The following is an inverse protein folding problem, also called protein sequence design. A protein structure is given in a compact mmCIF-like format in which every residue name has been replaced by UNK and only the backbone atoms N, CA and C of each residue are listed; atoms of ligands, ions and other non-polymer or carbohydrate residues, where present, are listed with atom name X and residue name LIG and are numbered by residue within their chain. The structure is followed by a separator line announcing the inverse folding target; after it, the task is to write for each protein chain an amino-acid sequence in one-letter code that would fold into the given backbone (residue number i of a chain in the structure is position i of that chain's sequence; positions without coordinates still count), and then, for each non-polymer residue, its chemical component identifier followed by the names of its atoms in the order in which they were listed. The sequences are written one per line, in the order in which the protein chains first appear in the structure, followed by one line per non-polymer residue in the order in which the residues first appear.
data_IF_002369788481
#
_entry.id   IF_002369788481
#
_cell.length_a   1.000
_cell.length_b   1.000
_cell.length_c   1.000
_cell.angle_alpha   90.00
_cell.angle_beta   90.00
_cell.angle_gamma   90.00
#
_symmetry.space_group_name_H-M   'P 1'
#
loop_
_entity.id
_entity.type
_entity.pdbx_description
1 polymer ?
#
# COMPACT_ATOMS: atom_id res chain seq x y z
N UNK A 1 -7.82 3.26 -4.31
CA UNK A 1 -7.52 3.96 -3.35
C UNK A 1 -7.90 5.37 -3.52
N UNK A 2 -8.89 5.76 -4.39
CA UNK A 2 -9.54 7.19 -4.66
C UNK A 2 -9.86 7.50 -3.12
N UNK A 3 -10.57 6.41 -2.97
CA UNK A 3 -11.60 6.73 -1.23
C UNK A 3 -10.54 7.22 -0.18
N UNK A 4 -9.57 6.50 0.05
CA UNK A 4 -8.62 6.66 1.08
C UNK A 4 -7.72 7.93 0.95
N UNK A 5 -7.07 8.14 -0.09
CA UNK A 5 -6.44 8.97 -0.57
C UNK A 5 -7.18 10.64 -0.40
N UNK A 6 -8.57 11.01 -0.67
CA UNK A 6 -9.28 11.82 -0.79
C UNK A 6 -9.95 12.21 0.40
N UNK A 7 -10.16 11.05 1.09
CA UNK A 7 -11.46 10.98 2.10
C UNK A 7 -12.65 10.87 1.75
N UNK A 8 -12.88 10.38 -0.04
CA UNK A 8 -14.19 10.46 -0.84
C UNK A 8 -14.96 8.73 -0.75
N UNK A 9 -16.08 9.33 -0.93
CA UNK A 9 -17.17 8.17 -1.29
C UNK A 9 -17.04 8.08 -2.98
N UNK A 10 -16.24 7.20 -3.31
CA UNK A 10 -16.52 7.21 -5.23
C UNK A 10 -17.87 6.03 -5.51
N UNK A 11 -18.27 5.29 -4.29
CA UNK A 11 -19.18 4.52 -4.32
C UNK A 11 -20.77 5.40 -4.39
N UNK A 12 -20.80 6.32 -3.33
CA UNK A 12 -21.90 7.42 -3.82
C UNK A 12 -21.86 8.04 -5.03
N UNK A 13 -20.60 8.49 -5.53
CA UNK A 13 -20.34 9.55 -6.49
C UNK A 13 -21.07 8.54 -7.88
N UNK A 14 -20.39 7.58 -7.40
CA UNK A 14 -21.14 6.01 -9.38
C UNK A 14 -22.47 6.75 -9.05
N UNK A 15 -22.85 6.33 -7.86
CA UNK A 15 -24.45 5.70 -7.88
C UNK A 15 -25.21 7.12 -8.40
N UNK A 16 -24.53 8.40 -7.77
CA UNK A 16 -25.22 9.82 -8.39
C UNK A 16 -25.25 9.46 -9.76
N UNK A 17 -24.11 9.59 -10.47
CA UNK A 17 -23.36 9.03 -11.95
C UNK A 17 -25.20 8.15 -12.37
N UNK A 18 -25.16 7.33 -12.17
CA UNK A 18 -25.77 5.87 -12.34
C UNK A 18 -27.89 6.60 -12.42
N UNK A 19 -28.01 7.40 -11.42
CA UNK A 19 -29.06 7.75 -11.39
C UNK A 19 -29.92 9.49 -11.41
N UNK A 20 -28.69 10.10 -11.28
CA UNK A 20 -28.83 11.23 -11.66
C UNK A 20 -28.07 12.11 -13.15
N UNK A 21 -27.11 11.13 -13.67
CA UNK A 21 -26.22 11.53 -14.83
C UNK A 21 -25.44 12.44 -14.86
N UNK A 22 -25.23 12.77 -13.55
CA UNK A 22 -23.49 13.91 -12.81
C UNK A 22 -23.37 13.57 -11.41
N UNK A 23 -22.01 14.02 -11.32
CA UNK A 23 -21.73 14.01 -9.59
C UNK A 23 -20.92 15.45 -9.27
N UNK A 24 -21.14 15.79 -8.09
CA UNK A 24 -20.31 17.09 -7.49
C UNK A 24 -19.24 16.40 -6.70
N UNK A 25 -17.85 16.33 -6.72
CA UNK A 25 -16.76 15.07 -5.96
C UNK A 25 -15.53 16.59 -5.85
N UNK A 26 -15.79 16.73 -4.40
CA UNK A 26 -14.12 17.82 -4.17
C UNK A 26 -13.47 17.37 -3.13
N UNK A 27 -12.49 16.78 -4.19
CA UNK A 27 -11.04 15.90 -3.65
C UNK A 27 -10.17 16.91 -3.07
N UNK A 28 -10.04 16.32 -1.68
CA UNK A 28 -9.41 17.43 -0.76
C UNK A 28 -7.96 16.75 -0.59
N UNK A 29 -7.49 15.80 -1.20
CA UNK A 29 -5.90 15.11 -1.38
C UNK A 29 -5.52 14.97 0.10
N UNK A 30 -6.32 14.93 1.30
CA UNK A 30 -5.51 14.34 2.79
C UNK A 30 -4.62 13.93 3.05
N UNK A 31 -4.52 12.86 2.08
CA UNK A 31 -3.40 11.64 2.12
C UNK A 31 -2.86 10.73 1.17
N UNK A 32 -1.64 10.38 0.74
CA UNK A 32 -0.77 9.50 0.55
C UNK A 32 -1.53 7.55 0.56
N UNK A 33 -1.65 7.74 -0.65
CA UNK A 33 -1.66 5.79 -0.33
C UNK A 33 -0.58 5.01 -1.20
N UNK A 34 -0.13 4.49 -0.64
CA UNK A 34 0.62 3.46 -1.32
C UNK A 34 0.60 1.47 -1.10
N UNK A 35 0.76 1.14 -2.23
CA UNK A 35 0.73 -0.50 -2.69
C UNK A 35 1.55 -1.34 -2.11
N UNK A 36 1.73 -1.88 -1.46
CA UNK A 36 2.95 -2.90 -1.51
C UNK A 36 1.97 -4.64 -1.74
N UNK A 37 2.64 -5.38 -2.97
CA UNK A 37 2.37 -6.29 -3.55
C UNK A 37 2.84 -7.34 -3.08
N UNK A 38 2.91 -8.66 -2.67
CA UNK A 38 3.66 -9.84 -2.66
C UNK A 38 3.34 -10.83 -3.54
N UNK A 39 4.35 -11.53 -3.81
CA UNK A 39 3.74 -12.65 -4.85
C UNK A 39 3.92 -13.83 -3.98
N UNK A 40 3.49 -15.01 -4.01
CA UNK A 40 3.77 -16.32 -4.07
C UNK A 40 4.98 -16.76 -4.78
N UNK A 41 5.37 -17.99 -3.57
CA UNK A 41 6.78 -18.53 -3.92
C UNK A 41 7.97 -17.85 -3.14
N UNK A 42 7.78 -16.44 -2.77
CA UNK A 42 8.53 -15.78 -2.03
C UNK A 42 8.66 -15.60 -0.74
N UNK A 43 9.70 -15.62 -0.43
CA UNK A 43 10.10 -15.67 1.31
C UNK A 43 9.89 -13.96 1.96
N UNK A 44 9.28 -13.78 2.58
CA UNK A 44 8.95 -12.20 3.02
C UNK A 44 9.31 -12.74 4.48
N UNK A 45 10.70 -11.38 4.94
CA UNK A 45 10.78 -11.58 6.10
C UNK A 45 10.28 -11.59 7.45
N UNK A 46 8.37 -10.55 6.83
CA UNK A 46 7.95 -10.56 7.88
C UNK A 46 6.67 -10.95 7.93
N UNK A 47 5.80 -11.94 8.07
CA UNK A 47 4.45 -12.80 8.20
C UNK A 47 3.59 -11.72 7.99
N UNK A 48 2.36 -12.34 7.52
CA UNK A 48 0.98 -11.29 7.64
C UNK A 48 0.77 -11.18 8.73
N UNK A 49 0.81 -11.51 10.03
CA UNK A 49 0.37 -11.33 11.02
C UNK A 49 1.36 -10.12 12.02
N UNK A 50 2.54 -10.34 11.19
CA UNK A 50 3.91 -9.40 11.63
C UNK A 50 3.31 -8.32 11.12
N UNK A 51 3.00 -8.16 9.48
CA UNK A 51 2.74 -6.65 8.86
C UNK A 51 1.58 -6.27 9.31
N UNK A 52 0.44 -6.86 10.08
CA UNK A 52 -0.67 -6.32 10.29
C UNK A 52 -0.47 -5.66 12.02
N UNK A 53 0.65 -6.36 12.87
CA UNK A 53 0.71 -5.75 13.73
C UNK A 53 1.83 -4.49 13.98
N UNK A 54 2.29 -4.69 13.12
CA UNK A 54 3.85 -3.23 12.97
C UNK A 54 3.00 -1.95 12.32
N UNK A 55 2.06 -2.28 11.01
CA UNK A 55 1.39 -1.22 10.33
C UNK A 55 0.07 -1.14 10.30
N UNK A 56 -0.66 -2.33 11.22
CA UNK A 56 -2.21 -1.73 11.21
C UNK A 56 -2.92 -0.25 11.27
N UNK A 57 -1.89 0.45 12.12
CA UNK A 57 -2.47 1.68 12.01
C UNK A 57 -2.38 2.40 11.06
N UNK A 58 -2.31 2.04 10.01
CA UNK A 58 -1.63 2.64 8.37
C UNK A 58 -2.18 1.98 7.24
N UNK A 59 -2.56 0.32 7.37
CA UNK A 59 -2.83 -0.12 6.83
C UNK A 59 -4.51 -0.10 6.68
N UNK A 60 -5.37 0.79 5.68
CA UNK A 60 -6.58 0.87 5.38
C UNK A 60 -7.47 -0.19 4.77
N UNK A 61 -6.42 -1.40 3.74
CA UNK A 61 -6.78 -2.19 3.24
C UNK A 61 -6.09 -3.28 3.11
N UNK A 62 -6.34 -4.83 2.79
CA UNK A 62 -5.49 -6.25 2.44
C UNK A 62 -6.47 -6.67 1.55
N UNK A 63 -5.84 -7.66 0.54
CA UNK A 63 -6.87 -8.34 0.27
C UNK A 63 -5.47 -9.47 -0.58
N UNK A 64 -5.94 -10.83 -0.74
CA UNK A 64 -5.53 -11.23 -2.12
C UNK A 64 -6.17 -10.87 -2.95
N UNK A 65 -5.38 -11.23 -4.41
CA UNK A 65 -5.69 -10.53 -6.19
C UNK A 65 -5.61 -11.83 -6.74
N UNK A 66 -6.41 -11.55 -7.89
CA UNK A 66 -7.05 -12.85 -8.88
C UNK A 66 -5.60 -13.39 -9.24
N UNK A 67 -5.35 -14.27 -9.77
CA UNK A 67 -4.22 -14.82 -9.80
C UNK A 67 -3.31 -14.27 -11.94
N UNK A 68 -5.17 -14.16 -12.73
CA UNK A 68 -4.70 -13.01 -13.72
C UNK A 68 -4.34 -11.30 -13.57
N UNK A 69 -4.20 -10.86 -12.27
CA UNK A 69 -3.29 -9.61 -11.90
C UNK A 69 -2.04 -10.04 -11.36
N UNK A 70 -1.97 -11.19 -11.01
CA UNK A 70 -0.83 -11.20 -9.99
C UNK A 70 0.32 -11.33 -10.68
N UNK A 71 0.66 -11.27 -12.12
CA UNK A 71 1.99 -10.73 -12.85
C UNK A 71 2.24 -9.62 -12.31
N UNK A 72 1.61 -8.54 -12.58
CA UNK A 72 1.77 -7.07 -12.45
C UNK A 72 1.73 -6.53 -10.97
N UNK A 73 1.45 -7.09 -10.01
CA UNK A 73 0.23 -6.46 -8.79
C UNK A 73 0.73 -7.37 -7.54
N UNK A 74 1.27 -8.72 -7.77
CA UNK A 74 1.54 -9.29 -6.52
C UNK A 74 -0.07 -10.44 -6.61
N UNK A 75 -0.32 -11.21 -5.91
CA UNK A 75 -0.61 -12.18 -5.59
C UNK A 75 -2.06 -12.12 -4.23
N UNK A 76 -1.37 -10.83 -3.30
CA UNK A 76 -1.32 -10.07 -2.31
C UNK A 76 -1.17 -8.90 -1.90
N UNK A 77 -2.33 -7.83 -1.57
CA UNK A 77 -1.85 -6.59 -1.48
C UNK A 77 -2.02 -5.79 0.08
N UNK A 78 -1.63 -5.15 0.39
CA UNK A 78 -1.48 -4.15 1.09
C UNK A 78 -1.61 -2.59 0.71
N UNK A 79 -2.71 -2.13 1.37
CA UNK A 79 -2.71 -0.41 1.12
C UNK A 79 -2.35 -0.01 2.16
N UNK A 80 -1.51 1.06 2.33
CA UNK A 80 -1.02 1.82 3.25
C UNK A 80 -1.52 3.20 3.02
N UNK A 81 -1.75 3.86 3.65
CA UNK A 81 -1.98 5.60 4.10
C UNK A 81 -1.67 6.40 5.34
N UNK A 82 -1.20 7.57 4.88
CA UNK A 82 -0.63 8.38 5.59
C UNK A 82 -0.73 10.04 5.05
N UNK A 83 -0.25 10.80 5.98
CA UNK A 83 0.01 11.96 5.45
C UNK A 83 1.54 12.37 4.65
N UNK A 84 2.30 11.50 4.81
CA UNK A 84 3.33 11.91 4.04
C UNK A 84 3.94 10.40 3.20
N UNK A 85 4.90 10.70 2.08
CA UNK A 85 4.93 9.81 1.64
C UNK A 85 6.17 8.60 2.18
N UNK A 86 7.02 9.59 2.33
CA UNK A 86 8.47 8.67 3.27
C UNK A 86 8.62 7.47 4.15
N UNK A 87 7.28 7.64 5.15
CA UNK A 87 6.65 6.59 5.90
C UNK A 87 6.18 5.67 4.98
N UNK A 88 5.43 5.69 3.89
CA UNK A 88 3.95 4.78 3.37
C UNK A 88 5.09 3.67 2.58
N UNK A 89 6.78 4.68 1.91
CA UNK A 89 7.37 3.81 0.71
C UNK A 89 8.37 3.20 2.01
N UNK A 90 8.62 3.22 2.91
CA UNK A 90 9.68 2.76 3.92
C UNK A 90 8.90 1.53 4.69
N UNK A 91 7.45 1.79 5.35
CA UNK A 91 6.60 0.26 5.55
C UNK A 91 6.30 -0.56 4.16
N UNK A 92 6.40 0.41 3.07
CA UNK A 92 6.37 -0.78 1.69
C UNK A 92 7.20 -1.38 1.74
N UNK A 93 8.69 -0.89 1.90
CA UNK A 93 10.22 -1.57 1.41
C UNK A 93 10.12 -3.00 2.73
N UNK A 94 10.07 -2.78 3.98
CA UNK A 94 9.59 -3.63 4.76
C UNK A 94 8.88 -4.86 4.92
N UNK A 95 7.70 -4.35 4.15
CA UNK A 95 6.61 -4.91 4.11
C UNK A 95 7.01 -6.57 2.42
N UNK A 96 7.79 -5.10 1.68
CA UNK A 96 8.11 -6.49 0.48
C UNK A 96 9.70 -7.06 1.08
N UNK A 97 10.39 -6.56 1.86
CA UNK A 97 11.96 -7.29 2.32
C UNK A 97 11.84 -9.14 2.22
N UNK A 98 12.54 -9.43 1.77
CA UNK A 98 12.61 -10.75 1.69
C UNK A 98 13.45 -11.28 2.78
N UNK A 99 13.32 -12.21 3.22
CA UNK A 99 13.89 -13.08 4.37
C UNK A 99 15.45 -13.67 4.18
N UNK A 100 15.90 -13.71 3.11
CA UNK A 100 17.60 -13.65 2.02
C UNK A 100 18.56 -12.22 1.83
N UNK A 101 17.46 -10.95 1.79
CA UNK A 101 18.23 -10.05 1.46
C UNK A 101 19.33 -9.69 2.79
N UNK A 102 20.75 -10.08 2.32
CA UNK A 102 21.46 -9.33 2.89
C UNK A 102 21.66 -7.79 3.09
N UNK A 103 22.03 -7.25 4.17
CA UNK A 103 21.70 -6.23 4.69
C UNK A 103 22.70 -5.69 3.78
N UNK A 104 22.81 -4.52 3.08
CA UNK A 104 23.93 -3.77 1.89
C UNK A 104 25.12 -3.32 3.02
N UNK A 105 25.96 -3.70 3.54
CA UNK A 105 26.72 -2.81 4.13
C UNK A 105 26.66 -1.34 4.43
N UNK A 106 26.67 -1.02 5.61
CA UNK A 106 26.71 0.77 5.68
C UNK A 106 27.78 0.86 5.42
N UNK A 107 28.26 1.43 4.20
CA UNK A 107 28.96 2.23 3.86
C UNK A 107 30.33 3.05 5.01
N UNK A 108 31.10 2.29 5.66
CA UNK A 108 32.30 2.76 6.85
C UNK A 108 32.51 4.00 5.95
N UNK A 109 32.51 5.60 6.87
CA UNK A 109 33.03 6.49 6.85
C UNK A 109 34.19 6.37 7.01
N UNK A 110 35.33 6.35 6.34
CA UNK A 110 36.75 6.39 6.48
C UNK A 110 37.57 7.58 6.69
N UNK A 111 38.21 8.08 7.94
CA UNK A 111 38.50 9.61 7.74
C UNK A 111 39.52 10.10 6.86
N UNK A 112 39.94 11.18 5.96
CA UNK A 112 40.90 11.83 5.43
C UNK A 112 41.14 12.99 6.63
#
# INVERSE_FOLDING_TARGET
MWNWANDMDIYRAWAEVVVRGTTEVRPSRANYCYWAGRKHGRAYRLSHDQVMQAYGSQLVHHAAIEDVFAAAIGNYGYILRGPELAPLKEASREILALADAAVPATATQGPD
#
